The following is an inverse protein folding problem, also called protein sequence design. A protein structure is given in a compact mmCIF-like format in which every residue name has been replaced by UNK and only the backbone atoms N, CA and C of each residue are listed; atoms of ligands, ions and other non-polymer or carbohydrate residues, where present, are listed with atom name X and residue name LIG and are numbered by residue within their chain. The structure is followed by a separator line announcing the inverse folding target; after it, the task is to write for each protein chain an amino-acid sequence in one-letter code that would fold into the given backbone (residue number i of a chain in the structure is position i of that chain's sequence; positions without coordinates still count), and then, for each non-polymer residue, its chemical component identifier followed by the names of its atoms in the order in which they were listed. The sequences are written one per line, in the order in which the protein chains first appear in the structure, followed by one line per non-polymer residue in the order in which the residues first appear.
data_IF_706744368768
#
_entry.id   IF_706744368768
#
_cell.length_a   1.000
_cell.length_b   1.000
_cell.length_c   1.000
_cell.angle_alpha   90.00
_cell.angle_beta   90.00
_cell.angle_gamma   90.00
#
_symmetry.space_group_name_H-M   'P 1'
#
loop_
_entity.id
_entity.type
_entity.pdbx_description
1 polymer ?
#
# COMPACT_ATOMS: atom_id res chain seq x y z
N UNK A 1 -9.36 10.58 -14.60
CA UNK A 1 -10.47 9.67 -15.53
C UNK A 1 -10.30 9.96 -17.08
N UNK A 2 -9.40 10.88 -18.04
CA UNK A 2 -8.75 11.07 -19.16
C UNK A 2 -7.68 9.42 -19.36
N UNK A 3 -7.15 8.82 -18.25
CA UNK A 3 -6.48 7.81 -18.63
C UNK A 3 -7.49 6.41 -18.33
N UNK A 4 -7.62 6.52 -17.05
CA UNK A 4 -8.69 4.84 -16.96
C UNK A 4 -10.05 4.89 -17.62
N UNK A 5 -10.80 5.96 -18.17
CA UNK A 5 -11.98 6.17 -18.71
C UNK A 5 -12.80 5.81 -17.41
N UNK A 6 -12.51 5.65 -16.19
CA UNK A 6 -13.47 5.42 -14.60
C UNK A 6 -13.98 6.74 -15.00
N UNK A 7 -15.06 7.09 -14.23
CA UNK A 7 -15.99 8.00 -13.23
C UNK A 7 -15.55 7.99 -11.77
N UNK A 8 -14.57 8.53 -11.22
CA UNK A 8 -14.00 8.20 -9.34
C UNK A 8 -14.89 9.02 -8.92
N UNK A 9 -16.16 9.21 -8.80
CA UNK A 9 -16.95 10.07 -7.46
C UNK A 9 -16.16 10.28 -6.61
N UNK A 10 -15.59 9.50 -5.55
CA UNK A 10 -14.58 9.58 -4.18
C UNK A 10 -13.75 9.30 -4.11
N UNK A 11 -12.99 9.56 -3.56
CA UNK A 11 -11.49 9.45 -3.08
C UNK A 11 -11.15 9.34 -1.88
N UNK A 12 -10.21 8.61 -1.42
CA UNK A 12 -9.36 8.36 -0.13
C UNK A 12 -8.07 8.70 -0.15
N UNK A 13 -7.27 9.48 0.64
CA UNK A 13 -5.95 9.54 1.52
C UNK A 13 -5.30 9.20 2.36
N UNK A 14 -4.55 8.52 2.29
CA UNK A 14 -4.34 7.46 3.86
C UNK A 14 -2.92 7.94 4.42
N UNK A 15 -2.83 8.50 5.48
CA UNK A 15 -1.25 9.35 5.59
C UNK A 15 -0.37 7.78 6.16
N UNK A 16 0.87 7.41 5.95
CA UNK A 16 1.51 5.86 6.41
C UNK A 16 1.15 6.01 7.75
N UNK A 17 1.16 7.09 8.54
CA UNK A 17 1.06 7.48 10.13
C UNK A 17 -0.12 6.62 10.58
N UNK A 18 -1.14 6.61 9.61
CA UNK A 18 -2.85 5.67 9.56
C UNK A 18 -2.61 4.19 9.78
N UNK A 19 -1.28 3.89 8.77
CA UNK A 19 -1.22 2.38 8.09
C UNK A 19 -0.58 2.16 9.62
N UNK A 20 0.57 2.51 10.16
CA UNK A 20 1.46 2.28 11.33
C UNK A 20 0.36 2.10 12.64
N UNK A 21 -0.30 3.05 12.65
CA UNK A 21 -1.11 3.32 14.24
C UNK A 21 -2.27 2.37 13.62
N UNK A 22 -2.53 1.47 12.89
CA UNK A 22 -3.80 0.73 12.87
C UNK A 22 -2.88 -0.79 13.21
N UNK A 23 -1.96 -1.01 12.41
CA UNK A 23 -0.98 -2.39 12.76
C UNK A 23 -0.51 -1.99 14.08
N UNK A 24 -0.47 -1.12 15.12
CA UNK A 24 -0.42 -1.26 16.41
C UNK A 24 -2.12 -1.70 17.47
N UNK A 25 -2.72 -0.74 16.93
CA UNK A 25 -4.24 -1.22 17.36
C UNK A 25 -4.42 -2.30 17.52
N UNK A 26 -4.05 -2.77 16.54
CA UNK A 26 -4.98 -4.50 15.75
C UNK A 26 -3.44 -5.28 16.79
N UNK A 27 -2.53 -4.68 17.19
CA UNK A 27 -1.59 -6.09 17.61
C UNK A 27 -0.39 -5.98 16.55
N UNK A 28 -0.04 -5.99 15.83
CA UNK A 28 0.38 -6.40 14.48
C UNK A 28 -0.36 -6.83 13.36
N UNK A 29 0.85 -7.22 12.78
CA UNK A 29 0.09 -7.39 11.41
C UNK A 29 1.10 -8.97 10.66
N UNK A 30 0.67 -9.83 10.73
CA UNK A 30 1.68 -11.16 10.65
C UNK A 30 1.53 -11.20 8.51
N UNK A 31 2.87 -11.13 8.62
CA UNK A 31 3.37 -10.44 6.69
C UNK A 31 4.27 -11.15 7.00
N UNK A 32 4.67 -11.89 5.20
CA UNK A 32 6.06 -12.57 4.89
C UNK A 32 6.60 -11.36 4.34
N UNK A 33 7.90 -11.22 4.71
CA UNK A 33 8.84 -10.03 4.21
C UNK A 33 9.81 -10.70 3.44
N UNK A 34 9.73 -10.26 2.09
CA UNK A 34 9.93 -10.89 0.91
C UNK A 34 11.44 -10.75 0.73
N UNK A 35 11.81 -9.95 1.45
CA UNK A 35 13.90 -9.87 1.42
C UNK A 35 14.66 -9.48 2.67
N UNK A 36 15.52 -9.57 3.22
CA UNK A 36 16.17 -9.19 4.30
C UNK A 36 16.44 -7.76 3.69
N UNK A 37 16.30 -6.86 4.59
CA UNK A 37 16.41 -5.08 4.48
C UNK A 37 17.23 -4.78 5.48
N UNK A 38 18.08 -3.79 5.09
CA UNK A 38 19.18 -3.33 5.93
C UNK A 38 19.53 -2.41 5.27
N UNK A 39 18.89 -1.07 6.39
CA UNK A 39 19.28 0.42 5.35
C UNK A 39 19.24 1.26 6.76
N UNK A 40 20.54 2.16 6.96
CA UNK A 40 20.07 3.30 7.65
C UNK A 40 20.84 4.58 7.47
N UNK A 41 19.90 5.44 7.37
CA UNK A 41 20.18 7.02 7.02
C UNK A 41 19.92 8.14 8.53
N UNK A 42 21.22 8.13 8.64
CA UNK A 42 21.33 8.80 9.98
C UNK A 42 20.69 10.64 9.59
N UNK A 43 20.72 11.10 8.23
CA UNK A 43 20.15 12.42 8.02
C UNK A 43 18.11 12.06 8.53
N UNK A 44 17.74 11.29 7.98
CA UNK A 44 16.38 10.92 7.98
C UNK A 44 15.95 10.35 9.76
N UNK A 45 16.82 10.25 10.66
CA UNK A 45 16.85 8.97 11.72
C UNK A 45 16.38 7.59 11.35
N UNK A 46 16.41 7.13 9.80
CA UNK A 46 15.80 5.93 9.49
C UNK A 46 16.68 4.80 9.62
N UNK A 47 15.89 3.90 10.29
CA UNK A 47 16.47 2.33 10.80
C UNK A 47 15.96 1.58 10.46
N UNK A 48 16.45 0.56 9.03
CA UNK A 48 15.74 -0.37 8.62
C UNK A 48 16.25 -1.70 8.62
N UNK A 49 15.55 -2.54 9.16
CA UNK A 49 16.25 -4.18 10.11
C UNK A 49 15.25 -5.04 9.90
N UNK A 50 14.93 -5.65 8.72
CA UNK A 50 14.13 -6.68 8.58
C UNK A 50 14.46 -7.86 7.92
N UNK A 51 14.79 -9.02 8.55
CA UNK A 51 14.91 -10.27 7.92
C UNK A 51 13.80 -10.83 7.26
N UNK A 52 14.14 -11.38 6.38
CA UNK A 52 13.25 -11.70 5.28
C UNK A 52 12.17 -13.36 6.13
N UNK A 53 11.27 -13.40 5.99
CA UNK A 53 10.20 -14.65 6.01
C UNK A 53 9.01 -14.45 7.17
N UNK A 54 7.85 -14.78 7.18
CA UNK A 54 7.12 -14.42 8.32
C UNK A 54 7.17 -14.44 9.40
N UNK A 55 6.40 -13.27 9.55
CA UNK A 55 6.61 -12.40 11.27
C UNK A 55 5.47 -11.49 11.13
N UNK A 56 5.41 -11.23 12.56
CA UNK A 56 4.38 -10.27 13.14
C UNK A 56 5.42 -8.82 13.23
N UNK A 57 4.55 -7.71 12.59
CA UNK A 57 5.04 -6.55 12.39
C UNK A 57 4.52 -5.64 13.12
N UNK A 58 5.04 -5.10 14.12
CA UNK A 58 4.25 -3.95 14.70
C UNK A 58 4.29 -2.70 13.28
N UNK A 59 3.84 -1.26 14.56
CA UNK A 59 3.73 -0.06 13.86
C UNK A 59 4.97 0.07 13.29
N UNK A 60 6.50 0.61 13.80
CA UNK A 60 8.23 0.64 13.86
C UNK A 60 8.30 -0.50 13.01
N UNK A 61 7.86 -1.80 12.80
CA UNK A 61 8.36 -2.41 11.36
C UNK A 61 7.74 -2.49 10.15
N UNK A 62 6.35 -2.00 9.93
CA UNK A 62 5.62 -1.96 9.17
C UNK A 62 5.63 -0.19 8.40
N UNK A 63 6.40 0.36 9.65
CA UNK A 63 7.11 1.72 8.64
C UNK A 63 8.31 1.23 7.51
N UNK A 64 9.07 0.43 8.62
CA UNK A 64 10.46 0.10 7.82
C UNK A 64 10.40 -0.64 6.47
N UNK A 65 9.11 -1.30 6.61
CA UNK A 65 8.62 -2.26 4.93
C UNK A 65 8.14 -1.42 4.25
N UNK A 66 7.23 -0.79 4.56
CA UNK A 66 6.91 0.47 3.67
C UNK A 66 7.93 1.57 3.20
N UNK A 67 8.75 1.91 3.83
CA UNK A 67 10.07 2.28 3.40
C UNK A 67 11.00 2.03 2.43
N UNK A 68 11.30 1.13 2.85
CA UNK A 68 12.49 0.01 2.07
C UNK A 68 12.50 0.15 0.90
N UNK A 69 13.43 0.47 0.16
CA UNK A 69 13.57 0.53 -1.37
C UNK A 69 14.78 -0.11 -1.70
N UNK A 70 15.78 -0.13 -1.41
CA UNK A 70 16.91 -0.71 -1.41
C UNK A 70 18.31 -0.88 -0.02
N UNK A 71 19.08 -1.88 -0.08
CA UNK A 71 20.03 -1.65 1.33
C UNK A 71 21.27 -0.94 1.21
N UNK A 72 21.64 -0.49 1.96
CA UNK A 72 22.78 0.27 2.10
C UNK A 72 24.32 -0.23 1.06
N UNK A 73 24.07 -1.55 0.50
CA UNK A 73 25.21 -2.02 -0.42
C UNK A 73 25.21 -1.81 -1.75
N UNK A 74 23.20 -1.03 -1.84
CA UNK A 74 23.38 -0.79 -3.08
C UNK A 74 21.99 -2.10 -3.99
N UNK A 75 22.27 -3.34 -3.10
CA UNK A 75 21.22 -4.31 -3.73
C UNK A 75 19.78 -3.82 -3.28
N UNK A 76 18.71 -4.50 -3.91
CA UNK A 76 17.32 -4.04 -3.78
C UNK A 76 16.78 -5.48 -3.63
N UNK A 77 15.59 -5.40 -3.54
CA UNK A 77 14.32 -6.76 -3.96
C UNK A 77 15.28 -7.71 -4.96
N UNK A 78 14.91 -8.94 -4.40
CA UNK A 78 15.51 -10.45 -5.33
C UNK A 78 14.72 -10.87 -6.71
N UNK A 79 13.39 -10.35 -5.88
CA UNK A 79 12.52 -10.78 -7.34
C UNK A 79 12.76 -10.22 -8.67
N UNK A 80 11.81 -10.19 -9.46
CA UNK A 80 11.94 -9.37 -10.65
C UNK A 80 11.60 -8.00 -11.03
N UNK A 81 10.74 -7.85 -10.15
CA UNK A 81 10.42 -6.43 -9.69
C UNK A 81 11.63 -5.95 -9.31
N UNK A 82 11.66 -4.78 -9.03
CA UNK A 82 13.09 -3.83 -9.24
C UNK A 82 12.83 -2.72 -7.73
N UNK A 83 13.43 -2.32 -7.32
CA UNK A 83 13.72 -0.91 -6.74
C UNK A 83 12.30 -0.66 -6.34
N UNK A 84 11.80 0.57 -7.06
CA UNK A 84 10.46 1.39 -6.81
C UNK A 84 9.27 0.58 -7.23
N UNK A 85 9.18 -0.41 -8.58
CA UNK A 85 8.37 -1.60 -8.79
C UNK A 85 7.99 -2.37 -7.69
N UNK A 86 8.73 -2.80 -6.63
CA UNK A 86 9.32 -3.76 -6.36
C UNK A 86 8.41 -3.34 -4.50
N UNK A 87 9.32 -2.08 -4.36
CA UNK A 87 8.73 -1.43 -3.15
C UNK A 87 7.02 -1.05 -2.96
N UNK A 88 6.36 -0.91 -4.53
CA UNK A 88 4.73 -0.57 -4.26
C UNK A 88 4.22 -1.73 -4.22
N UNK A 89 4.60 -3.09 -5.04
CA UNK A 89 4.30 -4.16 -4.95
C UNK A 89 3.68 -4.83 -3.08
N UNK A 90 5.43 -4.52 -2.71
CA UNK A 90 5.55 -4.81 -1.09
C UNK A 90 4.01 -3.81 -0.49
N UNK A 91 4.19 -2.66 -0.26
CA UNK A 91 3.26 -1.91 0.23
C UNK A 91 1.89 -2.24 0.03
N UNK A 92 1.19 -2.26 -1.39
CA UNK A 92 0.12 -2.90 -1.72
C UNK A 92 -0.40 -4.33 -1.08
N UNK A 93 0.51 -5.19 -1.01
CA UNK A 93 0.18 -6.38 -0.21
C UNK A 93 0.39 -6.56 0.83
N UNK A 94 0.97 -5.44 1.67
CA UNK A 94 0.90 -4.83 3.36
C UNK A 94 -0.41 -4.34 3.68
N UNK A 95 -0.70 -3.79 2.60
CA UNK A 95 -2.31 -3.06 3.08
C UNK A 95 -3.27 -4.01 2.67
N UNK A 96 -3.62 -4.46 1.64
CA UNK A 96 -4.25 -5.82 1.90
C UNK A 96 -4.01 -6.36 3.03
N UNK A 97 -3.74 -7.42 3.39
CA UNK A 97 -2.62 -8.00 4.58
C UNK A 97 -3.28 -7.68 6.21
N UNK A 98 -3.00 -5.98 6.02
CA UNK A 98 -3.62 -5.22 7.46
C UNK A 98 -4.73 -5.36 7.31
N UNK A 99 -6.05 -4.37 6.30
CA UNK A 99 -6.85 -4.72 5.94
C UNK A 99 -7.76 -6.30 6.15
N UNK A 100 -6.87 -7.53 5.69
CA UNK A 100 -7.69 -8.56 5.82
C UNK A 100 -7.83 -8.81 7.80
N UNK A 101 -6.79 -8.65 8.14
CA UNK A 101 -6.46 -8.62 9.68
C UNK A 101 -6.92 -7.62 10.38
N UNK A 102 -7.59 -6.82 10.13
CA UNK A 102 -7.82 -5.64 10.64
C UNK A 102 -9.86 -5.90 11.07
N UNK A 103 -10.25 -6.97 9.56
CA UNK A 103 -11.39 -7.07 9.92
C UNK A 103 -12.00 -8.35 10.96
N UNK A 104 -10.85 -9.01 11.06
CA UNK A 104 -11.19 -10.12 12.09
C UNK A 104 -12.22 -10.39 13.31
N UNK A 105 -12.79 -11.21 13.49
CA UNK A 105 -13.82 -10.92 14.50
C UNK A 105 -12.86 -10.43 16.20
N UNK A 106 -11.71 -10.69 16.09
CA UNK A 106 -10.75 -10.79 17.19
C UNK A 106 -10.65 -9.31 17.15
N UNK A 107 -10.82 -8.30 16.74
CA UNK A 107 -10.22 -6.76 16.36
C UNK A 107 -11.79 -5.59 16.82
N UNK A 108 -12.94 -6.72 16.88
CA UNK A 108 -14.50 -6.00 16.67
C UNK A 108 -14.73 -4.86 17.97
N UNK A 109 -13.77 -5.20 19.14
CA UNK A 109 -13.46 -4.29 19.97
C UNK A 109 -12.90 -3.34 19.94
N UNK A 110 -11.47 -3.22 19.22
CA UNK A 110 -10.74 -2.07 18.70
C UNK A 110 -11.51 -1.04 17.68
N UNK A 111 -12.59 -1.57 17.86
CA UNK A 111 -13.98 -0.50 16.37
C UNK A 111 -13.35 1.18 16.26
N UNK A 112 -13.59 1.39 17.81
CA UNK A 112 -13.66 2.79 18.26
C UNK A 112 -12.33 3.02 17.85
N UNK A 113 -10.99 2.77 18.25
CA UNK A 113 -10.09 3.29 17.75
C UNK A 113 -9.27 3.16 16.79
N UNK A 114 -9.96 2.28 15.91
CA UNK A 114 -9.87 2.48 14.07
C UNK A 114 -10.80 3.53 13.53
N UNK A 115 -11.87 4.17 14.39
CA UNK A 115 -12.63 5.08 13.55
C UNK A 115 -11.88 6.48 14.13
N UNK A 116 -10.88 6.34 15.14
CA UNK A 116 -10.41 7.46 15.85
C UNK A 116 -9.04 7.87 14.72
N UNK A 117 -8.54 7.00 14.34
CA UNK A 117 -7.15 6.92 13.49
C UNK A 117 -7.97 7.31 12.01
N UNK A 118 -8.63 7.08 11.88
CA UNK A 118 -9.69 6.98 10.28
C UNK A 118 -9.94 8.54 9.95
N UNK A 119 -9.90 9.16 11.63
CA UNK A 119 -10.67 10.29 11.53
C UNK A 119 -9.51 11.54 11.41
N UNK A 120 -8.53 10.91 12.06
CA UNK A 120 -7.25 11.87 12.25
C UNK A 120 -6.50 11.65 10.86
N UNK A 121 -6.40 10.51 10.33
CA UNK A 121 -5.20 10.76 9.46
C UNK A 121 -5.94 10.12 7.63
N UNK A 122 -7.15 10.38 7.88
CA UNK A 122 -7.56 10.07 6.42
C UNK A 122 -8.44 11.04 5.87
N UNK A 123 -8.03 11.55 4.61
CA UNK A 123 -8.83 12.60 3.87
C UNK A 123 -9.43 12.30 3.00
N UNK A 124 -11.01 12.13 3.05
CA UNK A 124 -12.11 11.59 1.92
C UNK A 124 -13.28 12.81 1.50
N UNK A 125 -13.53 12.45 0.22
CA UNK A 125 -14.49 13.33 0.53
C UNK A 125 -16.39 12.29 0.72
N UNK A 126 -15.78 11.19 0.67
CA UNK A 126 -16.70 10.61 1.46
C UNK A 126 -17.48 11.20 2.82
N UNK A 127 -18.80 11.59 2.14
CA UNK A 127 -19.73 11.59 4.35
C UNK A 127 -19.76 10.61 5.03
N UNK A 128 -20.22 10.84 6.25
CA UNK A 128 -20.09 9.75 7.28
C UNK A 128 -20.82 9.06 7.51
N UNK A 129 -22.30 9.59 6.72
CA UNK A 129 -23.62 8.75 6.48
C UNK A 129 -23.40 7.80 5.00
N UNK A 130 -22.76 7.98 3.87
CA UNK A 130 -21.95 7.65 2.87
C UNK A 130 -21.02 6.11 3.43
N UNK A 131 -20.09 6.44 4.49
CA UNK A 131 -19.32 5.38 5.16
C UNK A 131 -20.07 4.24 5.95
N UNK A 132 -20.86 4.96 6.49
CA UNK A 132 -22.16 4.18 7.76
C UNK A 132 -22.79 2.98 6.63
N UNK A 133 -23.03 3.66 5.19
CA UNK A 133 -24.16 2.95 4.60
C UNK A 133 -23.12 1.34 3.64
N UNK A 134 -21.83 1.82 3.84
CA UNK A 134 -21.12 0.71 2.90
C UNK A 134 -20.52 0.00 4.70
N UNK A 135 -20.94 0.45 5.61
CA UNK A 135 -20.54 -1.06 6.80
C UNK A 135 -20.64 -1.41 6.62
N UNK A 136 -22.06 -2.53 5.96
CA UNK A 136 -22.34 -3.79 6.42
C UNK A 136 -21.86 -4.10 5.40
N UNK A 137 -21.53 -3.75 4.21
CA UNK A 137 -21.24 -4.70 3.12
C UNK A 137 -19.65 -5.14 3.31
N UNK A 138 -18.63 -3.98 3.79
CA UNK A 138 -16.99 -4.14 4.49
C UNK A 138 -17.38 -5.33 4.81
N UNK A 139 -17.39 -6.06 5.97
CA UNK A 139 -17.38 -7.35 6.78
C UNK A 139 -17.70 -8.50 5.77
N UNK A 140 -18.58 -8.27 4.71
CA UNK A 140 -18.64 -9.26 3.71
C UNK A 140 -18.04 -9.47 2.41
N UNK A 141 -16.85 -8.09 2.06
CA UNK A 141 -16.14 -7.87 0.90
C UNK A 141 -15.37 -9.27 0.80
N UNK A 142 -15.22 -9.99 -0.08
CA UNK A 142 -14.01 -10.70 -0.95
C UNK A 142 -12.58 -10.42 -0.79
N UNK A 143 -12.14 -10.42 -0.02
CA UNK A 143 -10.78 -9.50 0.28
C UNK A 143 -9.50 -10.28 -0.51
N UNK A 144 -10.07 -11.48 -0.99
CA UNK A 144 -8.99 -12.40 -1.54
C UNK A 144 -9.17 -12.10 -3.08
N UNK A 145 -10.70 -11.67 -3.34
CA UNK A 145 -10.85 -11.25 -4.80
C UNK A 145 -10.58 -9.83 -5.33
N UNK A 146 -9.48 -8.98 -4.48
CA UNK A 146 -9.37 -7.94 -4.75
C UNK A 146 -8.34 -8.05 -5.85
N UNK A 147 -8.18 -7.89 -7.17
CA UNK A 147 -7.62 -7.36 -8.19
C UNK A 147 -6.99 -6.11 -8.16
N UNK A 148 -5.79 -6.46 -8.34
CA UNK A 148 -5.01 -4.94 -8.65
C UNK A 148 -3.88 -5.29 -9.16
N UNK A 149 -3.42 -4.24 -10.41
CA UNK A 149 -2.93 -3.92 -11.15
C UNK A 149 -2.20 -2.72 -11.24
N UNK A 150 -0.72 -2.91 -11.89
CA UNK A 150 0.11 -1.80 -12.58
C UNK A 150 -0.42 -1.31 -13.68
N UNK A 151 -0.45 0.08 -13.56
CA UNK A 151 -0.90 0.52 -15.22
C UNK A 151 0.68 0.03 -16.10
N UNK A 152 0.11 -0.17 -17.78
CA UNK A 152 1.01 -0.31 -18.38
C UNK A 152 2.20 0.63 -18.94
N UNK A 153 3.23 0.63 -18.76
CA UNK A 153 4.18 1.32 -18.98
C UNK A 153 5.92 1.38 -19.23
N UNK A 154 6.40 2.66 -18.83
CA UNK A 154 8.03 2.12 -18.63
C UNK A 154 8.35 3.84 -17.86
N UNK A 155 9.48 3.62 -17.04
CA UNK A 155 10.21 4.64 -16.10
C UNK A 155 10.88 5.19 -17.63
N UNK A 156 11.13 6.43 -17.46
CA UNK A 156 12.14 7.90 -18.67
C UNK A 156 12.90 8.61 -17.07
N UNK A 157 13.93 8.44 -17.46
CA UNK A 157 14.60 9.35 -16.55
C UNK A 157 15.81 10.00 -17.32
N UNK A 158 17.11 10.63 -16.87
CA UNK A 158 17.75 11.27 -17.17
C UNK A 158 18.47 10.36 -18.51
N UNK A 159 18.49 9.31 -18.56
CA UNK A 159 19.36 8.25 -19.67
C UNK A 159 18.74 8.37 -20.35
N UNK A 160 17.44 8.21 -20.76
CA UNK A 160 16.40 8.33 -21.64
C UNK A 160 16.49 10.15 -22.12
N UNK A 161 17.34 11.18 -21.67
CA UNK A 161 17.02 12.50 -22.03
C UNK A 161 15.91 13.62 -21.23
N UNK A 162 15.27 13.04 -20.03
CA UNK A 162 14.58 13.48 -19.54
C UNK A 162 15.36 14.14 -18.40
N UNK A 163 14.84 15.42 -18.05
CA UNK A 163 14.93 16.15 -16.86
C UNK A 163 14.54 15.77 -15.50
N UNK A 164 13.59 14.91 -15.77
CA UNK A 164 13.16 14.09 -14.61
C UNK A 164 12.77 13.09 -14.29
N UNK A 165 12.59 12.39 -14.02
CA UNK A 165 12.01 10.71 -13.46
C UNK A 165 10.49 10.89 -13.79
N UNK A 166 10.31 10.16 -14.83
CA UNK A 166 8.32 9.55 -15.13
C UNK A 166 8.29 8.52 -15.10
N UNK A 167 7.17 8.06 -15.09
CA UNK A 167 6.80 6.79 -15.67
C UNK A 167 5.56 7.19 -16.94
N UNK A 168 6.26 6.87 -17.91
CA UNK A 168 5.18 7.25 -19.33
C UNK A 168 4.15 5.66 -19.29
N UNK A 169 2.80 6.23 -19.04
CA UNK A 169 1.76 4.79 -19.08
C UNK A 169 1.46 4.59 -20.79
N UNK A 170 1.27 3.29 -20.98
CA UNK A 170 0.98 3.36 -22.40
C UNK A 170 -0.69 3.20 -22.19
N UNK A 171 -1.34 4.15 -23.18
CA UNK A 171 -2.58 4.43 -23.10
C UNK A 171 -2.73 3.42 -23.80
N UNK A 172 -2.43 2.24 -25.00
CA UNK A 172 -3.68 1.57 -25.85
C UNK A 172 -3.54 0.16 -24.29
N UNK A 173 -2.58 -0.18 -23.99
CA UNK A 173 -2.38 -1.36 -22.78
C UNK A 173 -3.73 -1.34 -21.63
N UNK A 174 -3.09 0.40 -21.36
CA UNK A 174 -4.49 0.72 -20.29
C UNK A 174 -5.33 0.35 -20.72
N UNK A 175 -5.87 0.79 -21.49
CA UNK A 175 -7.29 0.25 -21.92
C UNK A 175 -7.91 -0.74 -22.42
N UNK A 176 -6.76 -1.74 -22.84
CA UNK A 176 -6.91 -3.53 -22.93
C UNK A 176 -6.99 -3.51 -21.44
N UNK A 177 -6.56 -3.46 -20.40
CA UNK A 177 -6.52 -3.79 -18.84
C UNK A 177 -7.61 -2.92 -18.53
N UNK A 178 -8.26 -1.98 -18.50
CA UNK A 178 -9.20 -1.48 -18.15
C UNK A 178 -10.59 -2.31 -18.20
N UNK A 179 -10.85 -2.49 -19.94
CA UNK A 179 -11.75 -3.62 -20.34
C UNK A 179 -11.77 -4.91 -19.47
N UNK A 180 -10.74 -5.64 -19.32
CA UNK A 180 -10.25 -6.52 -18.29
C UNK A 180 -11.00 -6.68 -17.13
N UNK A 181 -10.49 -5.42 -16.59
CA UNK A 181 -10.93 -5.29 -14.96
C UNK A 181 -12.41 -4.70 -14.71
N UNK A 182 -12.90 -3.53 -15.37
CA UNK A 182 -14.22 -3.39 -15.26
C UNK A 182 -15.63 -3.16 -16.09
N UNK A 183 -15.39 -4.00 -17.31
CA UNK A 183 -16.03 -4.36 -18.50
C UNK A 183 -16.04 -5.42 -18.99
#
# INVERSE_FOLDING_TARGET
NELTGLDLEYYMVIDNQALIKLVDVIGGVEFFVPDNMNYDDKSQNLHIHLKKGLQVLDGDKAEQLLRFRKNNNGTSYSGEEKDDIARMSTQRSFIIETVKQTIQAKNVFKIKDIIDIAYEYVKTNLSISTIKDYVPYAINVDIEGIQSAVLPGRAVGPNDGASLWYYLVNEKETAVLMDELYF
#
